data_IF_065221019149
#
_entry.id   IF_065221019149
#
_cell.length_a   1.000
_cell.length_b   1.000
_cell.length_c   1.000
_cell.angle_alpha   90.00
_cell.angle_beta   90.00
_cell.angle_gamma   90.00
#
_symmetry.space_group_name_H-M   'P 1'
#
loop_
_entity.id
_entity.type
_entity.pdbx_description
1 polymer ?
#
# COMPACT_ATOMS: atom_id res chain seq x y z
N UNK A 1 -2.33 2.40 11.08
CA UNK A 1 -2.06 2.31 9.55
C UNK A 1 -3.68 2.23 9.80
N UNK A 2 -4.33 2.60 8.46
CA UNK A 2 -6.06 3.39 7.92
C UNK A 2 -5.92 1.89 7.02
N UNK A 3 -7.01 1.37 6.47
CA UNK A 3 -7.50 0.76 5.14
C UNK A 3 -8.78 1.20 4.88
N UNK A 4 -9.27 1.02 3.24
CA UNK A 4 -10.46 1.34 2.62
C UNK A 4 -10.27 0.21 1.64
N UNK A 5 -10.86 -0.48 1.42
CA UNK A 5 -11.23 -1.63 0.65
C UNK A 5 -12.62 -0.97 -0.30
N UNK A 6 -12.62 -1.85 -1.60
CA UNK A 6 -14.13 -1.47 -2.51
C UNK A 6 -14.30 -3.02 -2.63
N UNK A 7 -14.50 -3.73 -3.23
CA UNK A 7 -14.93 -5.12 -3.78
C UNK A 7 -16.07 -4.84 -4.77
N UNK A 8 -15.42 -5.06 -5.95
CA UNK A 8 -16.59 -4.81 -7.19
C UNK A 8 -17.20 -6.13 -8.00
N UNK A 9 -16.29 -7.11 -7.55
CA UNK A 9 -16.57 -8.61 -8.34
C UNK A 9 -15.88 -9.76 -7.28
N UNK A 10 -16.82 -10.89 -6.92
CA UNK A 10 -15.95 -12.04 -6.57
C UNK A 10 -15.16 -12.48 -7.40
N UNK A 11 -13.72 -12.92 -6.52
CA UNK A 11 -12.98 -13.44 -7.26
C UNK A 11 -12.90 -14.54 -5.92
N UNK A 12 -13.24 -16.24 -7.13
CA UNK A 12 -13.25 -17.55 -6.46
C UNK A 12 -12.33 -18.32 -6.21
N UNK A 13 -11.51 -18.26 -7.34
CA UNK A 13 -10.08 -19.09 -7.79
C UNK A 13 -9.45 -18.06 -8.59
N UNK A 14 -8.13 -18.68 -9.10
CA UNK A 14 -7.49 -18.63 -9.85
C UNK A 14 -6.45 -17.02 -8.97
N UNK A 15 -5.28 -16.30 -9.69
CA UNK A 15 -4.34 -15.04 -9.13
C UNK A 15 -5.29 -13.62 -9.41
N UNK A 16 -4.83 -12.84 -8.21
CA UNK A 16 -5.03 -11.50 -8.61
C UNK A 16 -3.90 -10.60 -8.40
N UNK A 17 -4.04 -9.55 -9.53
CA UNK A 17 -2.62 -9.05 -10.21
C UNK A 17 -2.76 -7.48 -9.18
N UNK A 18 -1.88 -7.31 -8.80
CA UNK A 18 -2.29 -5.64 -8.09
C UNK A 18 -0.97 -4.61 -8.89
N UNK A 19 -1.55 -3.73 -8.68
CA UNK A 19 -0.60 -2.56 -9.17
C UNK A 19 -0.67 -1.58 -8.43
N UNK A 20 0.10 -1.29 -7.28
CA UNK A 20 0.20 -0.17 -6.10
C UNK A 20 0.72 1.35 -6.56
N UNK A 21 0.14 2.18 -6.46
CA UNK A 21 0.60 3.84 -7.13
C UNK A 21 0.77 4.78 -5.41
N UNK A 22 1.60 5.32 -5.23
CA UNK A 22 1.49 6.45 -4.29
C UNK A 22 0.90 7.33 -4.67
N UNK A 23 -0.21 8.06 -3.67
CA UNK A 23 -0.72 9.14 -4.38
C UNK A 23 -0.76 9.94 -3.61
N UNK A 24 0.24 10.46 -1.62
CA UNK A 24 0.71 10.94 -1.46
C UNK A 24 1.76 10.85 -0.06
N UNK A 25 2.59 11.68 -0.53
CA UNK A 25 3.98 11.12 0.20
C UNK A 25 4.11 12.25 1.36
N UNK A 26 3.61 12.44 2.19
CA UNK A 26 3.51 13.03 3.55
C UNK A 26 4.34 12.62 4.35
N UNK A 27 5.36 13.60 5.53
CA UNK A 27 6.44 13.44 6.18
C UNK A 27 6.08 12.30 7.41
N UNK A 28 4.95 12.07 7.86
CA UNK A 28 4.16 10.99 8.72
C UNK A 28 3.51 10.20 8.32
N UNK A 29 2.75 10.25 6.92
CA UNK A 29 1.97 9.41 6.62
C UNK A 29 1.65 9.44 5.13
N UNK A 30 2.14 8.05 4.65
CA UNK A 30 1.80 7.82 2.62
C UNK A 30 0.67 7.25 2.53
N UNK A 31 -0.07 7.80 1.49
CA UNK A 31 -1.47 7.06 1.04
C UNK A 31 -0.91 6.24 -0.22
N UNK A 32 -1.49 4.97 -0.43
CA UNK A 32 -1.31 4.17 -1.71
C UNK A 32 -2.90 3.71 -2.13
N UNK A 33 -2.80 3.77 -3.70
CA UNK A 33 -3.97 3.09 -3.61
C UNK A 33 -3.63 1.96 -4.33
N UNK A 34 -4.06 1.10 -4.76
CA UNK A 34 -4.21 -0.28 -5.48
C UNK A 34 -5.24 -0.77 -5.86
N UNK A 35 -5.12 -1.36 -7.61
CA UNK A 35 -5.53 -1.75 -8.13
C UNK A 35 -5.79 -3.21 -8.43
N UNK A 36 -6.59 -3.97 -8.46
CA UNK A 36 -6.80 -5.42 -8.07
C UNK A 36 -7.45 -6.02 -9.69
N UNK A 37 -6.63 -6.81 -10.80
CA UNK A 37 -7.41 -7.47 -11.42
C UNK A 37 -6.73 -9.06 -11.43
N UNK A 38 -8.28 -9.60 -12.10
CA UNK A 38 -8.29 -11.05 -12.15
C UNK A 38 -7.49 -11.34 -13.17
N UNK A 39 -7.37 -12.66 -13.29
CA UNK A 39 -6.05 -13.34 -14.51
C UNK A 39 -6.56 -13.19 -15.90
N UNK A 40 -8.25 -12.56 -16.02
CA UNK A 40 -8.45 -12.22 -17.41
C UNK A 40 -8.60 -10.44 -17.39
N UNK A 41 -7.60 -9.80 -16.71
CA UNK A 41 -7.52 -8.56 -16.51
C UNK A 41 -8.22 -7.85 -15.93
N UNK A 42 -9.34 -7.97 -15.73
CA UNK A 42 -10.45 -7.49 -15.00
C UNK A 42 -10.89 -6.56 -13.60
N UNK A 43 -10.51 -5.40 -13.45
CA UNK A 43 -10.64 -4.86 -12.52
C UNK A 43 -11.50 -5.12 -11.69
N UNK A 44 -11.08 -6.10 -10.08
CA UNK A 44 -12.00 -6.75 -9.00
C UNK A 44 -12.18 -5.92 -7.75
N UNK A 45 -10.88 -5.23 -7.42
CA UNK A 45 -10.97 -4.32 -5.91
C UNK A 45 -10.79 -3.22 -5.97
N UNK A 46 -10.63 -2.23 -5.17
CA UNK A 46 -9.87 -1.17 -5.18
C UNK A 46 -9.41 -0.83 -3.71
N UNK A 47 -8.13 -0.72 -3.22
CA UNK A 47 -8.05 -0.43 -2.00
C UNK A 47 -7.08 0.69 -1.59
N UNK A 48 -7.27 1.25 -0.36
CA UNK A 48 -6.50 2.59 -0.10
C UNK A 48 -5.99 2.55 1.21
N UNK A 49 -4.62 2.52 1.06
CA UNK A 49 -3.65 2.19 2.53
C UNK A 49 -3.32 3.37 3.02
N UNK A 50 -3.55 4.19 3.97
CA UNK A 50 -2.84 5.21 4.83
C UNK A 50 -1.62 4.47 5.54
N UNK A 51 -0.14 4.34 5.30
CA UNK A 51 0.29 3.85 6.06
C UNK A 51 1.41 5.12 6.90
N UNK A 52 1.50 5.07 8.26
CA UNK A 52 2.40 5.73 9.21
C UNK A 52 3.58 5.40 9.00
N UNK A 53 4.75 6.56 8.81
CA UNK A 53 5.39 6.70 8.27
C UNK A 53 7.03 7.08 9.45
N UNK A 54 8.18 6.63 9.81
CA UNK A 54 9.05 7.37 10.70
C UNK A 54 10.45 7.41 10.00
N UNK A 55 11.21 8.30 10.66
CA UNK A 55 12.45 8.77 9.69
C UNK A 55 13.02 7.43 10.09
N UNK A 56 14.12 6.39 9.54
CA UNK A 56 14.82 5.94 10.19
C UNK A 56 15.89 6.48 10.98
N UNK A 57 15.47 6.38 12.39
CA UNK A 57 16.75 7.08 12.50
C UNK A 57 18.81 6.67 12.51
N UNK A 58 19.07 7.38 12.40
CA UNK A 58 20.11 7.70 11.73
C UNK A 58 21.01 6.84 13.56
N UNK A 59 21.15 5.98 13.82
CA UNK A 59 21.68 5.53 15.18
C UNK A 59 23.57 5.58 14.21
N UNK A 60 23.94 6.96 14.19
CA UNK A 60 25.06 7.13 14.27
C UNK A 60 25.64 6.45 15.50
N UNK A 61 26.93 6.03 15.89
CA UNK A 61 27.37 5.22 16.91
C UNK A 61 27.83 6.61 17.96
N UNK A 62 27.57 6.64 18.72
CA UNK A 62 27.78 7.61 20.23
C UNK A 62 28.71 6.52 20.40
N UNK A 63 30.31 7.17 20.40
CA UNK A 63 31.14 6.70 21.09
C UNK A 63 32.17 7.48 21.35
N UNK A 64 32.27 8.61 22.77
CA UNK A 64 33.20 9.78 22.51
C UNK A 64 34.71 8.70 23.87
N UNK A 65 36.16 8.87 22.31
CA UNK A 65 37.09 8.46 22.88
C UNK A 65 37.87 9.79 23.54
#
# INVERSE_FOLDING_TARGET
MSNSASFLRPVTAGTVDVVAALRARGDREWLWSHEFRDEAGRLCALVNVTIAVRPRSDRAGDKPS
#
